data_IF_387426815304
#
_entry.id   IF_387426815304
#
_cell.length_a   1.000
_cell.length_b   1.000
_cell.length_c   1.000
_cell.angle_alpha   90.00
_cell.angle_beta   90.00
_cell.angle_gamma   90.00
#
_symmetry.space_group_name_H-M   'P 1'
#
loop_
_entity.id
_entity.type
_entity.pdbx_description
1 polymer ?
#
# COMPACT_ATOMS: atom_id res chain seq x y z
N UNK A 1 16.77 12.29 -11.35
CA UNK A 1 16.39 13.37 -10.46
C UNK A 1 15.02 13.90 -10.47
N UNK A 2 14.41 14.30 -9.37
CA UNK A 2 13.14 15.21 -9.94
C UNK A 2 13.06 16.89 -10.12
N UNK A 3 11.84 17.13 -10.46
CA UNK A 3 10.80 17.27 -9.43
C UNK A 3 9.73 16.36 -9.29
N UNK A 4 9.50 15.72 -8.32
CA UNK A 4 7.87 15.00 -8.41
C UNK A 4 7.08 15.48 -8.27
N UNK A 5 5.86 15.36 -9.31
CA UNK A 5 4.50 15.96 -8.97
C UNK A 5 3.73 15.48 -8.31
N UNK A 6 3.33 15.91 -7.25
CA UNK A 6 1.58 15.01 -6.71
C UNK A 6 1.20 14.30 -7.94
N UNK A 7 0.91 13.13 -7.79
CA UNK A 7 -0.37 11.97 -8.68
C UNK A 7 -1.81 11.83 -7.73
N UNK A 8 -1.73 11.74 -6.37
CA UNK A 8 -2.76 10.72 -5.74
C UNK A 8 -2.09 10.16 -4.68
N UNK A 9 -3.16 9.35 -4.03
CA UNK A 9 -3.08 8.13 -2.69
C UNK A 9 -2.33 6.80 -3.65
N UNK A 10 -1.91 6.16 -2.85
CA UNK A 10 -1.60 4.59 -3.11
C UNK A 10 -2.19 3.50 -2.51
N UNK A 11 -2.65 3.76 -1.13
CA UNK A 11 -2.72 3.66 0.13
C UNK A 11 -3.79 3.92 0.77
N UNK A 12 -4.84 3.89 1.56
CA UNK A 12 -5.64 4.38 1.70
C UNK A 12 -5.16 3.84 3.74
N UNK A 13 -5.90 4.81 4.79
CA UNK A 13 -5.38 4.32 6.18
C UNK A 13 -5.62 2.97 6.63
N UNK A 14 -4.39 2.72 7.46
CA UNK A 14 -4.43 0.97 7.52
C UNK A 14 -4.65 1.38 9.40
N UNK A 15 -5.06 -0.14 9.68
CA UNK A 15 -5.18 -0.05 11.54
C UNK A 15 -3.55 -0.14 12.14
N UNK A 16 -3.83 0.94 12.86
CA UNK A 16 -2.58 1.26 13.96
C UNK A 16 -2.07 2.91 13.15
N UNK A 17 -1.37 3.33 14.06
CA UNK A 17 -1.08 5.31 13.54
C UNK A 17 0.04 5.01 12.14
N UNK A 18 1.15 3.76 12.25
CA UNK A 18 2.18 3.85 11.26
C UNK A 18 2.17 3.17 10.19
N UNK A 19 1.83 3.78 9.07
CA UNK A 19 1.95 3.36 7.15
C UNK A 19 3.21 3.39 6.75
N UNK A 20 4.14 2.27 6.47
CA UNK A 20 4.97 2.43 5.41
C UNK A 20 5.08 1.64 4.62
N UNK A 21 5.58 1.56 3.12
CA UNK A 21 5.40 0.78 2.07
C UNK A 21 6.50 0.35 1.17
N UNK A 22 6.86 -0.23 0.30
CA UNK A 22 7.42 -0.80 -0.68
C UNK A 22 6.86 -1.13 -1.71
N UNK A 23 7.28 -0.67 -3.35
CA UNK A 23 6.69 -1.07 -4.44
C UNK A 23 7.49 -1.72 -5.26
N UNK A 24 7.23 -2.85 -5.15
CA UNK A 24 8.05 -4.06 -6.22
C UNK A 24 7.71 -4.50 -6.88
N UNK A 25 8.52 -5.03 -8.69
CA UNK A 25 7.85 -5.60 -9.56
C UNK A 25 8.67 -7.35 -9.72
N UNK A 26 7.61 -8.01 -9.27
CA UNK A 26 8.02 -9.32 -9.26
C UNK A 26 7.20 -10.59 -10.51
N UNK A 27 7.76 -11.19 -10.87
CA UNK A 27 7.34 -11.97 -11.96
C UNK A 27 6.23 -11.47 -13.19
N UNK A 28 6.63 -10.77 -13.23
CA UNK A 28 6.08 -9.29 -14.27
C UNK A 28 4.68 -8.69 -13.74
N UNK A 29 4.43 -8.86 -12.41
CA UNK A 29 3.56 -8.20 -11.75
C UNK A 29 4.02 -7.10 -10.46
N UNK A 30 3.33 -6.03 -10.43
CA UNK A 30 3.33 -5.05 -9.31
C UNK A 30 3.05 -5.54 -8.22
N UNK A 31 4.00 -5.05 -6.76
CA UNK A 31 3.24 -5.66 -4.90
C UNK A 31 3.62 -4.14 -4.89
N UNK A 32 2.66 -3.92 -3.71
CA UNK A 32 2.62 -3.07 -2.93
C UNK A 32 2.56 -3.95 -1.95
N UNK A 33 4.07 -3.77 -0.87
CA UNK A 33 4.23 -4.51 0.33
C UNK A 33 3.82 -3.52 1.12
N UNK A 34 3.15 -3.65 2.74
CA UNK A 34 2.70 -2.57 3.60
C UNK A 34 2.91 -2.98 4.62
N UNK A 35 2.14 -2.60 5.50
CA UNK A 35 1.97 -3.23 7.09
C UNK A 35 1.01 -2.53 7.67
N UNK A 36 0.24 -3.21 8.78
CA UNK A 36 -0.78 -3.25 9.74
C UNK A 36 -0.78 -3.64 11.02
N UNK A 37 -1.64 -3.29 11.65
CA UNK A 37 -1.50 -3.58 13.14
C UNK A 37 -3.27 -4.72 13.68
N UNK A 38 -3.45 -5.45 12.52
CA UNK A 38 -4.78 -6.23 12.65
C UNK A 38 -4.79 -7.36 13.17
N UNK A 39 -3.34 -8.20 13.18
CA UNK A 39 -3.13 -9.07 13.73
C UNK A 39 -2.84 -9.04 15.21
N UNK A 40 -2.69 -8.11 15.78
CA UNK A 40 -2.52 -7.28 17.28
C UNK A 40 -3.75 -6.78 17.65
N UNK A 41 -4.88 -6.73 17.42
CA UNK A 41 -5.92 -5.83 17.44
C UNK A 41 -5.70 -4.16 17.80
N UNK A 42 -4.58 -3.75 16.67
CA UNK A 42 -4.29 -2.50 16.77
C UNK A 42 -3.08 -1.77 17.47
N UNK A 43 -2.88 -2.80 18.23
CA UNK A 43 -1.23 -2.69 18.99
C UNK A 43 -0.06 -2.03 18.13
N UNK A 44 0.00 -0.23 18.18
CA UNK A 44 0.64 0.42 16.80
C UNK A 44 1.96 -0.18 17.04
N UNK A 45 2.99 -0.88 18.20
CA UNK A 45 4.35 -1.23 17.72
C UNK A 45 4.05 -2.58 17.24
N UNK A 46 3.25 -3.55 17.50
CA UNK A 46 3.48 -4.89 16.63
C UNK A 46 2.15 -4.48 15.55
N UNK A 47 3.45 -4.68 14.69
CA UNK A 47 2.97 -5.00 13.11
C UNK A 47 3.23 -5.64 12.84
N UNK A 48 2.59 -6.13 11.27
CA UNK A 48 2.01 -7.23 10.63
C UNK A 48 2.50 -6.79 9.14
N UNK A 49 3.51 -7.63 8.21
CA UNK A 49 3.31 -7.35 6.78
C UNK A 49 2.66 -7.89 6.18
N UNK A 50 1.97 -7.31 5.35
CA UNK A 50 0.92 -7.80 4.20
C UNK A 50 1.07 -7.19 2.75
N UNK A 51 0.96 -7.85 1.69
CA UNK A 51 0.89 -7.53 0.26
C UNK A 51 -0.27 -7.33 -0.43
N UNK A 52 -0.51 -6.70 -1.43
CA UNK A 52 -1.26 -6.46 -2.27
C UNK A 52 -0.56 -6.70 -4.59
N UNK A 53 -1.84 -6.83 -4.76
CA UNK A 53 -1.21 -6.65 -6.48
C UNK A 53 -1.42 -5.23 -6.60
N UNK A 54 -0.64 -4.59 -7.12
CA UNK A 54 -0.67 -2.84 -7.74
C UNK A 54 -0.87 -2.90 -9.13
N UNK A 55 -1.75 -2.29 -9.95
CA UNK A 55 -2.25 -1.96 -10.57
C UNK A 55 -1.76 -0.50 -10.92
N UNK A 56 -0.91 -0.59 -12.57
CA UNK A 56 -1.22 1.08 -13.13
C UNK A 56 -2.13 0.67 -14.79
N UNK A 57 -2.85 2.06 -14.23
CA UNK A 57 -3.44 2.57 -15.54
C UNK A 57 -2.20 2.70 -16.97
N UNK A 58 -3.22 2.98 -17.88
CA UNK A 58 -2.50 3.07 -18.74
C UNK A 58 -1.79 4.35 -19.18
N UNK A 59 -2.64 5.45 -18.27
CA UNK A 59 -1.91 7.15 -18.19
C UNK A 59 -0.42 6.97 -17.19
N UNK A 60 -0.38 5.73 -16.84
CA UNK A 60 1.04 5.75 -15.79
C UNK A 60 0.84 6.20 -14.14
N UNK A 61 -0.75 6.50 -14.22
CA UNK A 61 -1.17 6.57 -12.43
C UNK A 61 -1.32 5.12 -12.23
N UNK A 62 -1.29 5.32 -10.27
CA UNK A 62 -1.15 3.92 -9.74
C UNK A 62 -3.11 4.02 -9.25
N UNK A 63 -3.77 2.55 -9.41
CA UNK A 63 -5.19 2.74 -8.82
C UNK A 63 -4.87 2.30 -7.49
N UNK A 64 -5.70 3.41 -6.57
CA UNK A 64 -5.83 3.67 -5.19
C UNK A 64 -6.17 2.07 -4.85
N UNK A 65 -5.43 1.73 -3.65
CA UNK A 65 -5.26 0.59 -2.21
C UNK A 65 -6.46 0.55 -1.42
N UNK A 66 -7.46 0.34 -1.41
CA UNK A 66 -8.28 -0.13 -0.03
C UNK A 66 -7.39 -0.88 0.66
N UNK A 67 -6.83 -0.90 1.71
CA UNK A 67 -6.27 -2.45 2.74
C UNK A 67 -7.73 -3.20 3.31
N UNK A 68 -8.84 -2.34 3.51
CA UNK A 68 -10.28 -3.22 3.99
C UNK A 68 -10.94 -2.93 2.72
N UNK A 69 -11.14 -3.61 1.66
CA UNK A 69 -12.73 -3.13 0.67
C UNK A 69 -13.99 -4.16 1.68
N UNK A 70 -15.11 -3.17 1.68
CA UNK A 70 -16.24 -3.64 2.22
C UNK A 70 -16.62 -4.34 1.10
N UNK A 71 -16.88 -5.86 1.51
CA UNK A 71 -17.97 -6.65 0.80
C UNK A 71 -18.83 -6.80 0.26
#
# INVERSE_FOLDING_TARGET
MGPFTFKGEILSPVIGWTTHHSIVQFEEKWYLFYHDCSLSDGVNHKRCVKYTELKYNPDGTIQPINPYPSN
#
